data_IF_549829372538
#
_entry.id   IF_549829372538
#
_cell.length_a   1.000
_cell.length_b   1.000
_cell.length_c   1.000
_cell.angle_alpha   90.00
_cell.angle_beta   90.00
_cell.angle_gamma   90.00
#
_symmetry.space_group_name_H-M   'P 1'
#
loop_
_entity.id
_entity.type
_entity.pdbx_description
1 polymer ?
#
# COMPACT_ATOMS: atom_id res chain seq x y z
N UNK A 1 -17.81 13.77 -29.06
CA UNK A 1 -16.72 12.53 -29.08
C UNK A 1 -17.13 11.81 -28.91
N UNK A 2 -17.63 10.80 -30.05
CA UNK A 2 -17.63 9.37 -29.72
C UNK A 2 -16.19 8.97 -29.57
N UNK A 3 -16.56 8.38 -28.34
CA UNK A 3 -15.50 7.68 -27.52
C UNK A 3 -15.34 6.26 -28.15
N UNK A 4 -14.02 5.88 -29.09
CA UNK A 4 -13.61 4.99 -29.61
C UNK A 4 -13.83 3.69 -28.07
N UNK A 5 -14.68 2.93 -28.12
CA UNK A 5 -14.82 2.23 -26.65
C UNK A 5 -14.26 0.54 -27.05
N UNK A 6 -14.00 0.42 -28.50
CA UNK A 6 -13.73 -0.72 -28.87
C UNK A 6 -12.24 -0.68 -28.65
N UNK A 7 -11.58 0.88 -29.17
CA UNK A 7 -9.61 1.03 -28.40
C UNK A 7 -9.60 1.00 -27.83
N UNK A 8 -10.58 1.75 -27.05
CA UNK A 8 -10.17 1.46 -25.13
C UNK A 8 -9.87 0.08 -24.50
N UNK A 9 -11.11 -1.04 -25.02
CA UNK A 9 -10.93 -2.26 -24.24
C UNK A 9 -10.04 -3.23 -25.14
N UNK A 10 -9.79 -2.76 -26.39
CA UNK A 10 -8.50 -3.39 -26.82
C UNK A 10 -7.19 -3.01 -26.03
N UNK A 11 -7.01 -1.57 -25.87
CA UNK A 11 -5.83 -1.07 -24.85
C UNK A 11 -6.06 -1.63 -23.09
N UNK A 12 -7.12 -1.47 -22.55
CA UNK A 12 -7.29 -2.79 -21.65
C UNK A 12 -6.55 -4.08 -21.75
N UNK A 13 -7.47 -4.73 -22.72
CA UNK A 13 -7.08 -6.35 -22.79
C UNK A 13 -5.70 -6.31 -22.82
N UNK A 14 -4.70 -5.19 -23.91
CA UNK A 14 -3.46 -5.24 -23.81
C UNK A 14 -2.84 -5.09 -22.42
N UNK A 15 -3.02 -3.87 -22.33
CA UNK A 15 -2.01 -3.35 -20.71
C UNK A 15 -2.20 -3.92 -19.33
N UNK A 16 -3.89 -5.04 -19.10
CA UNK A 16 -4.13 -5.15 -18.18
C UNK A 16 -4.07 -6.44 -17.93
N UNK A 17 -3.39 -7.03 -18.89
CA UNK A 17 -2.97 -9.12 -19.04
C UNK A 17 -2.16 -9.37 -18.25
N UNK A 18 -1.97 -8.80 -17.57
CA UNK A 18 -0.61 -9.06 -16.23
C UNK A 18 -1.58 -9.48 -15.04
N UNK A 19 -2.67 -8.45 -14.88
CA UNK A 19 -3.51 -8.34 -13.53
C UNK A 19 -4.07 -9.85 -13.33
N UNK A 20 -4.76 -10.89 -14.02
CA UNK A 20 -4.83 -12.45 -13.70
C UNK A 20 -3.49 -13.04 -13.49
N UNK A 21 -2.78 -12.77 -13.53
CA UNK A 21 -0.85 -13.25 -13.51
C UNK A 21 -0.71 -13.07 -12.17
N UNK A 22 -1.04 -11.53 -11.43
CA UNK A 22 -0.20 -10.90 -10.85
C UNK A 22 -1.24 -11.48 -9.32
N UNK A 23 -2.72 -11.82 -9.34
CA UNK A 23 -3.29 -12.20 -9.29
C UNK A 23 -3.33 -13.85 -8.53
N UNK A 24 -2.86 -14.73 -9.72
CA UNK A 24 -2.61 -15.57 -8.93
C UNK A 24 -1.22 -16.07 -8.62
N UNK A 25 -0.62 -15.59 -8.85
CA UNK A 25 1.09 -15.37 -8.18
C UNK A 25 0.88 -15.03 -6.33
N UNK A 26 -0.08 -14.06 -5.95
CA UNK A 26 -0.34 -13.50 -4.92
C UNK A 26 -1.41 -14.63 -4.29
N UNK A 27 -2.14 -14.79 -4.66
CA UNK A 27 -3.35 -15.78 -4.70
C UNK A 27 -2.51 -17.34 -4.12
N UNK A 28 -1.29 -18.02 -4.74
CA UNK A 28 -0.68 -18.80 -4.26
C UNK A 28 0.21 -18.67 -2.97
N UNK A 29 0.35 -17.60 -2.60
CA UNK A 29 0.89 -17.37 -1.62
C UNK A 29 -0.21 -17.40 -0.12
N UNK A 30 -1.12 -16.48 -0.93
CA UNK A 30 -2.05 -16.16 0.51
C UNK A 30 -3.41 -17.06 0.19
N UNK A 31 -3.79 -17.36 1.34
CA UNK A 31 -4.84 -18.45 2.02
C UNK A 31 -5.97 -17.28 2.00
N UNK A 32 -7.34 -17.65 1.69
CA UNK A 32 -8.52 -17.28 2.13
C UNK A 32 -8.35 -15.88 1.95
N UNK A 33 -7.79 -15.11 1.37
CA UNK A 33 -8.19 -13.31 1.08
C UNK A 33 -8.26 -13.13 -0.02
N UNK A 34 -8.71 -13.56 -1.13
CA UNK A 34 -8.80 -12.76 -2.29
C UNK A 34 -9.70 -11.61 -2.55
N UNK A 35 -10.69 -11.34 -1.44
CA UNK A 35 -11.37 -9.87 -1.09
C UNK A 35 -9.97 -8.70 -0.82
N UNK A 36 -9.09 -8.99 0.21
CA UNK A 36 -7.81 -8.38 0.26
C UNK A 36 -7.09 -8.48 -1.18
N UNK A 37 -6.32 -9.42 -1.74
CA UNK A 37 -5.73 -9.33 -3.00
C UNK A 37 -6.24 -8.06 -4.11
N UNK A 38 -7.47 -8.71 -4.23
CA UNK A 38 -8.15 -7.63 -5.40
C UNK A 38 -8.02 -6.16 -4.86
N UNK A 39 -8.77 -6.06 -3.62
CA UNK A 39 -8.87 -4.60 -3.05
C UNK A 39 -7.31 -3.91 -3.45
N UNK A 40 -5.83 -4.51 -2.84
CA UNK A 40 -4.57 -3.96 -3.43
C UNK A 40 -4.29 -3.97 -4.44
N UNK A 41 -4.83 -4.60 -5.41
CA UNK A 41 -4.35 -4.49 -6.64
C UNK A 41 -5.42 -3.39 -7.17
N UNK A 42 -6.71 -2.93 -6.77
CA UNK A 42 -7.35 -1.57 -6.98
C UNK A 42 -6.62 -0.47 -6.35
N UNK A 43 -6.20 -0.58 -5.08
CA UNK A 43 -5.72 0.33 -4.44
C UNK A 43 -3.63 0.94 -5.43
N UNK A 44 -2.96 0.08 -6.12
CA UNK A 44 -2.04 0.10 -6.18
C UNK A 44 -2.72 0.48 -8.25
N UNK A 45 -3.25 0.13 -8.60
CA UNK A 45 -3.73 0.43 -9.86
C UNK A 45 -4.65 1.88 -10.35
N UNK A 46 -5.48 2.41 -8.87
CA UNK A 46 -6.39 3.55 -8.83
C UNK A 46 -5.41 4.59 -8.52
N UNK A 47 -3.89 4.31 -7.96
CA UNK A 47 -3.12 5.13 -6.96
C UNK A 47 -4.04 6.00 -5.60
N UNK A 48 -4.70 4.78 -5.27
CA UNK A 48 -5.33 5.24 -3.84
C UNK A 48 -4.57 4.18 -3.06
N UNK A 49 -5.20 4.91 -1.53
CA UNK A 49 -4.52 4.34 -0.14
C UNK A 49 -5.40 3.60 0.08
N UNK A 50 -5.02 2.71 1.16
CA UNK A 50 -6.15 1.55 1.74
C UNK A 50 -5.97 1.63 3.43
N UNK A 51 -7.07 1.89 4.00
CA UNK A 51 -7.23 1.36 5.59
C UNK A 51 -7.51 0.34 5.93
N UNK A 52 -7.18 -0.31 6.50
CA UNK A 52 -7.71 -1.54 7.11
C UNK A 52 -7.64 -1.72 8.51
N UNK A 53 -9.43 -1.91 8.67
CA UNK A 53 -9.54 -2.24 9.55
C UNK A 53 -9.68 -3.92 10.46
N UNK A 54 -8.98 -4.29 10.99
CA UNK A 54 -8.93 -5.80 11.67
C UNK A 54 -7.66 -6.13 12.70
N UNK A 55 -7.86 -7.05 13.61
CA UNK A 55 -6.79 -7.80 14.09
C UNK A 55 -6.01 -8.29 13.41
N UNK A 56 -4.63 -8.18 14.66
CA UNK A 56 -3.28 -8.72 13.96
C UNK A 56 -3.53 -9.82 13.68
N UNK A 57 -2.26 -10.46 13.03
CA UNK A 57 -1.99 -11.92 12.43
C UNK A 57 -2.67 -12.34 11.16
N UNK A 58 -3.82 -11.12 10.60
CA UNK A 58 -4.21 -11.95 9.32
C UNK A 58 -3.76 -11.98 8.12
N UNK A 59 -2.12 -12.19 8.52
CA UNK A 59 -1.09 -12.48 6.98
C UNK A 59 -1.19 -10.98 6.24
N UNK A 60 -1.50 -10.06 6.88
CA UNK A 60 -1.54 -8.42 6.24
C UNK A 60 -0.24 -8.47 5.42
N UNK A 61 0.75 -8.46 6.21
CA UNK A 61 2.14 -8.37 5.88
C UNK A 61 2.33 -9.07 4.77
N UNK A 62 2.28 -10.56 4.95
CA UNK A 62 2.43 -11.19 3.85
C UNK A 62 2.55 -10.66 2.50
N UNK A 63 0.73 -10.33 2.33
CA UNK A 63 -0.45 -10.54 1.14
C UNK A 63 0.61 -9.10 0.20
N UNK A 64 0.98 -8.01 1.56
CA UNK A 64 1.62 -6.65 0.84
C UNK A 64 2.87 -6.84 0.63
N UNK A 65 3.77 -7.63 1.18
CA UNK A 65 5.34 -8.28 0.45
C UNK A 65 5.20 -9.26 -0.58
N UNK A 66 3.72 -9.73 -0.81
CA UNK A 66 4.09 -10.79 -1.77
C UNK A 66 3.72 -9.63 -3.10
N UNK A 67 2.77 -8.65 -2.89
CA UNK A 67 2.44 -8.22 -4.19
C UNK A 67 3.78 -7.15 -4.06
N UNK A 68 4.59 -6.52 -3.39
CA UNK A 68 6.07 -5.51 -3.82
C UNK A 68 6.53 -6.77 -4.76
N UNK A 69 7.23 -7.78 -3.93
CA UNK A 69 8.33 -9.01 -4.91
C UNK A 69 7.45 -9.37 -5.91
N UNK A 70 6.44 -9.46 -6.40
CA UNK A 70 5.76 -9.72 -7.90
C UNK A 70 5.98 -8.55 -8.27
N UNK A 71 5.92 -7.22 -8.58
CA UNK A 71 6.08 -6.30 -9.09
C UNK A 71 7.62 -5.58 -8.69
N UNK A 72 8.23 -6.13 -8.14
CA UNK A 72 9.46 -5.60 -8.14
C UNK A 72 9.79 -4.10 -7.35
N UNK A 73 9.04 -4.11 -6.72
CA UNK A 73 9.36 -2.69 -5.70
C UNK A 73 9.91 -2.62 -4.35
N UNK A 74 10.20 -1.41 -4.01
CA UNK A 74 10.70 -1.60 -2.32
C UNK A 74 9.12 -1.79 -1.42
N UNK A 75 9.64 -2.65 -0.22
CA UNK A 75 8.42 -2.48 0.43
C UNK A 75 9.40 -2.53 1.96
N UNK A 76 8.59 -1.22 2.43
CA UNK A 76 8.33 -1.03 3.90
C UNK A 76 7.13 -1.30 4.80
N UNK A 77 7.90 -2.18 6.24
CA UNK A 77 6.83 -2.55 7.23
C UNK A 77 7.33 -1.07 8.51
N UNK A 78 6.47 -0.64 8.82
CA UNK A 78 6.45 0.46 9.79
C UNK A 78 5.39 0.53 11.10
N UNK A 79 6.01 0.28 12.14
CA UNK A 79 5.05 0.47 13.24
C UNK A 79 4.90 1.47 14.50
N UNK A 80 3.62 1.84 14.19
CA UNK A 80 3.11 3.42 14.65
C UNK A 80 3.68 3.09 16.23
N UNK A 81 3.93 3.78 16.97
CA UNK A 81 4.56 4.18 18.41
C UNK A 81 3.95 4.95 19.32
N UNK A 82 3.94 5.16 20.27
CA UNK A 82 3.34 6.69 20.61
C UNK A 82 4.33 7.79 20.89
N UNK A 83 5.85 7.19 20.63
CA UNK A 83 6.99 7.41 20.79
C UNK A 83 7.71 8.19 19.65
N UNK A 84 6.73 7.73 17.89
CA UNK A 84 7.59 7.82 17.18
C UNK A 84 7.40 9.23 16.95
N UNK A 85 8.31 10.02 16.24
CA UNK A 85 8.54 11.57 15.46
C UNK A 85 8.37 11.48 13.96
N UNK A 86 7.61 12.38 13.90
CA UNK A 86 7.52 12.71 12.09
C UNK A 86 8.91 12.47 10.97
N UNK A 87 10.15 12.83 12.13
CA UNK A 87 11.66 13.40 11.50
C UNK A 87 11.99 11.30 11.11
N UNK A 88 11.36 10.54 12.05
CA UNK A 88 11.62 8.76 11.93
C UNK A 88 10.95 8.60 10.63
N UNK A 89 9.93 8.88 10.39
CA UNK A 89 9.31 8.54 8.93
C UNK A 89 9.86 9.31 8.03
N UNK A 90 10.31 10.84 7.64
CA UNK A 90 10.42 11.33 6.75
C UNK A 90 12.06 11.44 6.35
N UNK A 91 12.27 11.51 7.80
CA UNK A 91 13.81 11.47 8.05
C UNK A 91 14.66 12.98 8.03
N UNK A 92 16.01 12.41 8.26
CA UNK A 92 16.63 14.03 8.89
C UNK A 92 17.80 14.16 8.45
N UNK A 93 18.35 15.03 8.61
CA UNK A 93 19.20 15.82 8.74
C UNK A 93 20.76 14.94 9.77
N UNK A 94 21.71 14.07 9.23
CA UNK A 94 22.84 13.69 9.61
C UNK A 94 24.02 14.00 10.05
N UNK A 95 25.10 14.94 11.05
CA UNK A 95 26.39 15.04 10.42
C UNK A 95 27.15 14.06 10.10
N UNK A 96 27.98 14.44 9.12
CA UNK A 96 28.98 13.22 8.53
C UNK A 96 30.08 13.91 9.14
N UNK A 97 30.86 13.03 10.22
CA UNK A 97 32.51 13.80 10.35
C UNK A 97 33.28 13.81 9.88
N UNK A 98 33.07 12.70 8.79
CA UNK A 98 34.51 12.38 7.96
C UNK A 98 34.81 13.49 7.12
N UNK A 99 33.35 14.39 6.72
CA UNK A 99 33.36 15.22 5.55
C UNK A 99 33.40 16.89 6.40
N UNK A 100 32.58 17.15 7.76
CA UNK A 100 32.21 18.31 8.11
C UNK A 100 30.89 18.75 7.78
N UNK A 101 29.77 17.75 6.80
CA UNK A 101 28.90 17.95 6.37
C UNK A 101 27.77 17.54 6.97
N UNK A 102 26.42 18.18 6.93
CA UNK A 102 25.11 17.58 7.04
C UNK A 102 24.52 16.91 5.98
N UNK A 103 24.09 15.45 5.94
CA UNK A 103 23.51 14.95 4.51
C UNK A 103 22.47 14.38 4.95
N UNK A 104 21.37 14.62 3.84
CA UNK A 104 20.59 14.10 4.58
C UNK A 104 20.16 12.54 4.56
N UNK A 105 19.41 11.92 5.50
CA UNK A 105 19.11 10.01 6.03
C UNK A 105 17.90 10.07 5.72
N UNK A 106 17.42 9.50 4.23
CA UNK A 106 15.67 8.87 4.28
C UNK A 106 15.24 8.26 4.81
N UNK A 107 13.52 8.50 5.39
CA UNK A 107 13.19 7.78 6.81
C UNK A 107 12.53 6.64 5.43
N UNK A 108 12.11 5.69 5.88
CA UNK A 108 11.23 4.57 5.87
C UNK A 108 10.50 4.76 4.98
N UNK A 109 10.04 6.13 4.74
CA UNK A 109 8.76 6.22 3.79
C UNK A 109 9.02 6.34 2.34
N UNK A 110 10.60 6.52 2.50
CA UNK A 110 11.01 6.63 0.76
C UNK A 110 11.17 4.76 0.21
N UNK A 111 9.95 4.52 -0.03
CA UNK A 111 9.74 2.91 -0.63
C UNK A 111 8.47 2.87 -1.21
N UNK A 112 8.22 2.17 -2.27
CA UNK A 112 6.90 2.29 -3.33
C UNK A 112 5.83 1.48 -2.43
N UNK A 113 6.26 0.29 -1.53
CA UNK A 113 4.55 -0.05 -0.64
C UNK A 113 4.67 0.19 0.74
N UNK A 114 4.15 1.39 1.38
CA UNK A 114 4.70 0.69 2.53
C UNK A 114 3.10 0.30 3.57
N UNK A 115 3.66 -0.51 4.78
CA UNK A 115 2.49 -1.18 5.31
C UNK A 115 2.98 -0.31 6.71
N UNK A 116 1.84 0.66 6.85
CA UNK A 116 1.49 1.34 8.32
C UNK A 116 1.16 0.58 9.91
N UNK A 117 1.56 0.06 10.37
CA UNK A 117 0.82 -0.58 11.38
C UNK A 117 0.58 -0.23 12.38
N UNK A 118 -0.75 -0.08 12.70
CA UNK A 118 -1.25 0.84 14.41
C UNK A 118 -0.97 2.14 13.88
N UNK A 119 -1.66 2.91 12.80
CA UNK A 119 -1.63 4.25 12.69
C UNK A 119 -2.14 5.31 14.08
N UNK A 120 -2.82 4.64 14.45
CA UNK A 120 -3.63 5.11 16.03
C UNK A 120 -3.09 5.06 16.70
N UNK A 121 -1.77 4.71 16.85
CA UNK A 121 -0.93 4.32 18.16
C UNK A 121 0.40 5.50 18.06
N UNK A 122 0.31 6.10 16.97
CA UNK A 122 1.27 7.53 17.26
C UNK A 122 0.72 8.91 16.92
N UNK A 123 1.07 9.74 18.05
CA UNK A 123 0.29 11.52 17.85
C UNK A 123 0.11 11.33 16.66
N UNK A 124 -1.08 12.74 16.47
CA UNK A 124 -1.52 12.96 15.45
C UNK A 124 -0.61 14.04 14.51
N UNK A 125 0.53 14.32 14.71
CA UNK A 125 1.65 15.08 13.85
C UNK A 125 2.47 13.59 13.44
N UNK A 126 2.70 12.78 13.50
CA UNK A 126 2.97 11.70 13.14
C UNK A 126 2.24 10.75 11.77
N UNK A 127 0.60 10.98 12.14
CA UNK A 127 0.02 10.57 11.28
C UNK A 127 -0.36 11.98 10.39
N UNK A 128 -0.18 13.06 10.57
CA UNK A 128 -0.40 13.95 9.41
C UNK A 128 1.20 13.70 8.42
N UNK A 129 2.30 13.57 8.69
CA UNK A 129 3.05 13.61 8.19
C UNK A 129 3.05 12.27 7.14
N UNK A 130 2.48 11.43 7.43
CA UNK A 130 1.59 10.01 6.52
C UNK A 130 1.23 10.87 5.70
N UNK A 131 -0.11 10.65 6.37
CA UNK A 131 -0.75 11.56 5.36
C UNK A 131 -0.99 12.76 3.96
N UNK A 132 0.42 13.63 4.93
CA UNK A 132 0.93 14.69 3.69
C UNK A 132 1.65 14.18 2.89
N UNK A 133 2.75 12.94 3.04
CA UNK A 133 3.28 12.30 2.10
C UNK A 133 2.03 11.31 1.27
N UNK A 134 1.39 11.21 1.52
CA UNK A 134 -0.21 10.25 0.71
C UNK A 134 -0.62 11.36 0.02
N UNK A 135 -0.51 12.77 0.61
CA UNK A 135 -1.26 13.81 -0.76
C UNK A 135 -0.50 14.10 -1.20
N UNK A 136 0.77 14.24 -1.22
CA UNK A 136 1.76 15.34 -1.95
C UNK A 136 2.22 14.79 -2.46
N UNK A 137 2.70 12.93 -2.58
CA UNK A 137 3.26 12.59 -3.28
C UNK A 137 5.08 12.67 -2.83
N UNK A 138 5.47 13.72 -2.35
CA UNK A 138 7.00 14.02 -1.98
C UNK A 138 6.93 14.59 -0.32
N UNK A 139 7.79 14.56 -0.01
CA UNK A 139 8.19 15.02 1.10
C UNK A 139 9.79 15.95 1.60
N UNK A 140 9.45 16.96 1.95
CA UNK A 140 10.24 17.67 2.71
C UNK A 140 11.18 17.46 3.80
N UNK A 141 13.18 17.57 3.89
CA UNK A 141 13.94 17.42 4.74
C UNK A 141 14.59 18.98 4.85
N UNK A 142 14.62 18.83 5.88
CA UNK A 142 15.09 20.82 5.97
C UNK A 142 14.64 21.84 5.09
N UNK A 143 15.45 22.04 3.75
CA UNK A 143 14.73 23.07 2.82
C UNK A 143 14.95 22.26 1.54
N UNK A 144 15.39 21.04 1.29
CA UNK A 144 14.89 20.08 0.19
C UNK A 144 13.41 18.80 0.37
N UNK A 145 12.77 19.26 -1.00
CA UNK A 145 11.69 18.67 -1.28
C UNK A 145 12.26 17.37 -2.07
N UNK A 146 11.88 16.36 -1.72
CA UNK A 146 12.04 14.97 -2.24
C UNK A 146 10.70 14.29 -2.30
N UNK A 147 10.89 13.60 -4.27
CA UNK A 147 9.53 13.04 -4.60
C UNK A 147 10.09 11.37 -4.24
N UNK A 148 8.71 10.98 -4.14
CA UNK A 148 8.36 9.79 -3.34
C UNK A 148 8.11 9.02 -4.94
N UNK A 149 9.07 7.84 -5.01
CA UNK A 149 9.41 6.53 -6.01
C UNK A 149 7.98 5.62 -6.43
N UNK A 150 7.68 6.31 -7.54
CA UNK A 150 6.20 5.51 -8.39
C UNK A 150 6.64 3.93 -8.50
N UNK A 151 5.61 2.80 -8.35
CA UNK A 151 4.58 3.36 -7.93
C UNK A 151 4.17 3.45 -6.29
N UNK A 152 3.59 4.77 -5.84
CA UNK A 152 3.67 4.92 -4.30
C UNK A 152 2.26 4.21 -3.51
N UNK A 153 2.37 3.49 -2.95
CA UNK A 153 1.25 3.03 -1.88
C UNK A 153 1.34 2.97 -0.49
N UNK A 154 -0.04 2.96 -0.20
CA UNK A 154 0.39 2.82 1.67
C UNK A 154 -0.83 2.34 2.41
N UNK A 155 -0.87 1.17 3.12
CA UNK A 155 -1.98 0.49 3.50
C UNK A 155 -1.46 0.85 4.82
N UNK A 156 -2.48 1.30 5.60
CA UNK A 156 -2.12 1.98 7.20
C UNK A 156 -3.25 1.23 8.01
N UNK A 157 -3.06 0.09 9.11
CA UNK A 157 -3.76 -0.53 9.61
C UNK A 157 -3.80 0.26 10.92
N UNK A 158 -5.44 0.05 11.13
CA UNK A 158 -6.06 0.41 12.79
C UNK A 158 -6.32 -0.96 13.49
N UNK A 159 -6.48 -0.94 15.19
CA UNK A 159 -6.83 -1.76 15.54
C UNK A 159 -8.26 -1.11 16.48
N UNK A 160 -9.51 -1.49 16.16
CA UNK A 160 -10.47 -0.81 16.49
C UNK A 160 -11.02 -1.45 18.16
N UNK A 161 -9.99 -2.21 19.03
CA UNK A 161 -10.23 -2.65 19.92
C UNK A 161 -9.17 -2.59 21.07
N UNK A 162 -8.16 -1.44 20.48
CA UNK A 162 -7.24 -1.49 21.45
C UNK A 162 -7.54 0.49 22.21
N UNK A 163 -8.03 0.38 23.63
CA UNK A 163 -8.17 1.52 23.82
C UNK A 163 -7.48 2.95 24.70
N UNK A 164 -6.43 1.95 25.52
CA UNK A 164 -5.45 2.61 25.77
C UNK A 164 -4.28 3.38 25.03
N UNK A 165 -4.15 4.48 24.93
CA UNK A 165 -2.88 4.89 24.26
C UNK A 165 -3.36 5.20 22.90
N UNK A 166 -4.16 5.34 22.18
CA UNK A 166 -4.67 5.65 21.24
C UNK A 166 -5.23 6.99 20.54
N UNK A 167 -5.04 7.32 19.46
CA UNK A 167 -5.70 8.81 18.56
C UNK A 167 -6.24 8.37 17.69
N UNK A 168 -6.98 8.09 17.65
CA UNK A 168 -8.10 7.85 16.50
C UNK A 168 -8.06 8.96 15.38
N UNK A 169 -7.70 8.24 13.95
CA UNK A 169 -7.87 9.48 12.89
C UNK A 169 -9.10 9.96 12.85
N UNK A 170 -9.47 11.18 12.90
CA UNK A 170 -10.66 12.13 12.51
C UNK A 170 -11.00 11.68 11.13
N UNK A 171 -12.08 11.85 10.76
CA UNK A 171 -13.19 11.61 10.05
C UNK A 171 -12.85 12.00 8.25
N UNK A 172 -12.33 13.68 8.65
CA UNK A 172 -11.37 14.31 8.05
C UNK A 172 -9.89 13.31 7.15
N UNK A 173 -9.45 12.87 8.02
CA UNK A 173 -8.25 11.98 7.54
C UNK A 173 -8.20 10.70 7.34
N UNK A 174 -9.27 9.83 7.91
CA UNK A 174 -9.56 8.72 6.97
C UNK A 174 -10.17 8.55 5.45
N UNK A 175 -10.77 10.40 5.18
CA UNK A 175 -11.33 10.34 3.73
C UNK A 175 -9.89 10.45 3.02
N UNK A 176 -8.73 10.68 3.23
CA UNK A 176 -7.20 10.54 2.24
C UNK A 176 -7.52 8.69 2.23
N UNK A 177 -7.78 7.97 2.53
CA UNK A 177 -7.84 6.41 2.29
C UNK A 177 -9.00 6.47 0.85
N UNK A 178 -8.44 5.88 -0.22
CA UNK A 178 -9.57 5.61 -1.10
C UNK A 178 -10.65 4.18 -0.56
N UNK A 179 -10.16 3.23 0.03
CA UNK A 179 -10.88 2.39 0.52
C UNK A 179 -10.36 2.28 2.02
N UNK A 180 -11.44 1.59 2.67
CA UNK A 180 -11.41 1.30 3.80
C UNK A 180 -12.04 -0.19 3.99
N UNK A 181 -10.93 -1.04 4.55
CA UNK A 181 -11.52 -2.45 4.52
C UNK A 181 -11.41 -3.02 5.99
N UNK A 182 -12.52 -3.95 6.02
CA UNK A 182 -12.31 -4.64 7.21
C UNK A 182 -12.44 -5.87 6.74
N UNK A 183 -11.69 -6.39 7.90
CA UNK A 183 -10.64 -7.95 7.49
C UNK A 183 -11.41 -8.66 8.67
N UNK A 184 -12.04 -10.02 8.48
CA UNK A 184 -12.03 -10.96 9.43
C UNK A 184 -11.29 -12.18 9.47
N UNK A 185 -11.18 -12.79 10.45
CA UNK A 185 -10.44 -14.50 10.64
C UNK A 185 -11.34 -15.15 9.37
N UNK A 186 -9.86 -15.73 8.95
CA UNK A 186 -10.05 -16.75 7.95
C UNK A 186 -11.16 -18.10 8.79
N UNK A 187 -11.62 -18.81 7.63
CA UNK A 187 -12.19 -19.85 8.16
C UNK A 187 -11.53 -20.59 8.72
N UNK A 188 -12.19 -21.69 9.33
CA UNK A 188 -11.52 -22.64 9.83
C UNK A 188 -10.83 -23.87 8.95
N UNK A 189 -11.36 -23.78 7.69
CA UNK A 189 -10.44 -24.38 6.40
C UNK A 189 -9.42 -23.38 6.47
N UNK A 190 -10.00 -22.62 5.93
CA UNK A 190 -8.12 -21.66 5.63
C UNK A 190 -7.36 -21.19 6.94
N UNK A 191 -7.60 -21.30 7.50
CA UNK A 191 -6.83 -21.13 9.13
C UNK A 191 -6.26 -22.94 9.26
N UNK A 192 -7.19 -23.96 8.56
CA UNK A 192 -5.90 -25.04 8.38
C UNK A 192 -5.07 -24.85 7.93
N UNK A 193 -5.51 -24.90 6.15
CA UNK A 193 -4.58 -24.90 5.00
C UNK A 193 -3.34 -23.55 5.35
N UNK A 194 -3.29 -22.42 6.24
CA UNK A 194 -2.28 -21.61 6.52
C UNK A 194 -1.48 -22.12 7.65
N UNK A 195 -1.98 -23.39 8.61
CA UNK A 195 -1.18 -23.69 9.48
C UNK A 195 -0.09 -24.74 8.53
N UNK A 196 -1.40 -25.67 7.53
CA UNK A 196 -0.13 -26.98 6.74
C UNK A 196 0.81 -26.12 5.87
N UNK A 197 0.59 -24.50 5.62
CA UNK A 197 1.72 -24.12 4.77
C UNK A 197 2.62 -23.44 5.34
N UNK A 198 2.55 -23.36 6.51
CA UNK A 198 3.53 -22.60 7.51
C UNK A 198 4.47 -23.65 8.01
N UNK A 199 3.61 -24.78 8.69
CA UNK A 199 4.39 -26.43 9.49
C UNK A 199 5.16 -27.15 7.66
N UNK A 200 4.82 -26.93 6.98
CA UNK A 200 5.38 -27.80 5.72
C UNK A 200 6.93 -27.45 5.67
N UNK A 201 7.22 -26.16 5.90
CA UNK A 201 8.67 -25.74 5.53
C UNK A 201 9.04 -25.11 4.55
N UNK A 202 8.13 -25.22 3.44
CA UNK A 202 8.37 -24.66 2.37
C UNK A 202 7.93 -23.13 2.16
N UNK A 203 9.14 -22.53 1.89
CA UNK A 203 8.51 -20.81 1.72
C UNK A 203 8.85 -20.81 0.05
N UNK A 204 7.23 -20.54 -0.20
CA UNK A 204 7.42 -20.31 -1.73
C UNK A 204 7.78 -18.87 -2.11
N UNK A 205 9.04 -19.08 -2.88
CA UNK A 205 9.72 -18.07 -3.69
C UNK A 205 8.70 -17.14 -4.48
N UNK A 206 8.73 -15.92 -4.46
CA UNK A 206 7.40 -15.12 -5.31
C UNK A 206 8.25 -14.92 -6.65
N UNK A 207 7.72 -15.01 -7.53
CA UNK A 207 8.22 -14.87 -8.90
C UNK A 207 7.98 -13.47 -9.47
N UNK A 208 8.90 -12.77 -9.99
CA UNK A 208 8.85 -11.40 -10.57
C UNK A 208 7.89 -11.75 -11.71
N UNK A 209 6.68 -10.76 -11.67
CA UNK A 209 5.50 -10.96 -12.16
C UNK A 209 5.76 -9.80 -13.20
N UNK A 210 5.74 -8.60 -12.66
CA UNK A 210 6.17 -7.14 -13.67
C UNK A 210 6.96 -6.30 -13.17
N UNK A 211 7.35 -5.08 -14.41
CA UNK A 211 7.84 -4.06 -13.16
C UNK A 211 7.43 -2.91 -12.93
N UNK A 212 7.72 -2.23 -12.12
CA UNK A 212 6.91 -0.70 -11.74
C UNK A 212 6.46 0.33 -12.81
N UNK A 213 7.22 0.42 -14.38
CA UNK A 213 6.26 0.87 -15.00
C UNK A 213 5.25 -0.33 -15.55
N UNK A 214 4.70 -0.69 -15.39
CA UNK A 214 3.59 -1.91 -15.97
C UNK A 214 2.76 -1.27 -15.44
N UNK A 215 3.12 -1.16 -13.82
CA UNK A 215 1.95 -0.05 -13.07
C UNK A 215 1.64 1.04 -13.76
N UNK A 216 2.52 2.33 -13.67
CA UNK A 216 2.56 3.50 -14.38
C UNK A 216 1.54 3.23 -15.73
N UNK A 217 2.07 2.76 -16.40
CA UNK A 217 1.79 2.56 -17.65
C UNK A 217 0.04 1.99 -17.59
N UNK A 218 -0.53 1.25 -16.77
CA UNK A 218 -1.88 0.71 -16.51
C UNK A 218 -2.81 1.64 -15.71
N UNK A 219 -1.98 2.20 -14.98
CA UNK A 219 -2.66 3.83 -14.48
C UNK A 219 -3.53 4.57 -15.42
N UNK A 220 -2.69 4.67 -16.87
CA UNK A 220 -2.95 5.97 -17.36
C UNK A 220 -3.45 5.06 -18.48
N UNK A 221 -3.99 4.09 -18.74
CA UNK A 221 -5.45 3.08 -19.20
C UNK A 221 -6.87 3.06 -18.20
N UNK A 222 -6.25 2.84 -16.60
CA UNK A 222 -7.41 2.86 -16.35
C UNK A 222 -8.64 4.40 -16.51
N UNK A 223 -7.48 5.53 -15.90
CA UNK A 223 -7.93 6.71 -16.30
C UNK A 223 -8.72 6.52 -17.71
N UNK A 224 -8.35 6.27 -18.93
CA UNK A 224 -8.86 6.41 -19.86
C UNK A 224 -10.20 5.75 -20.37
N UNK A 225 -10.71 4.73 -18.95
CA UNK A 225 -12.32 3.90 -19.19
C UNK A 225 -12.95 4.91 -19.01
N UNK A 226 -13.67 4.69 -20.59
CA UNK A 226 -15.32 5.19 -20.37
C UNK A 226 -16.35 5.18 -19.14
N UNK A 227 -16.77 6.42 -18.71
CA UNK A 227 -17.85 5.91 -17.63
C UNK A 227 -19.04 6.60 -18.51
N UNK A 228 -20.04 5.55 -18.78
CA UNK A 228 -21.84 6.20 -19.44
C UNK A 228 -22.53 7.50 -18.20
N UNK A 229 -22.23 8.24 -18.87
CA UNK A 229 -23.69 9.55 -17.83
C UNK A 229 -24.32 9.20 -17.23
N UNK A 230 -24.77 7.85 -17.22
CA UNK A 230 -26.01 6.83 -16.37
C UNK A 230 -24.91 6.78 -15.35
N UNK A 231 -23.78 6.45 -15.24
CA UNK A 231 -23.13 6.23 -13.95
C UNK A 231 -22.54 7.12 -13.35
N UNK A 232 -22.46 7.89 -13.52
CA UNK A 232 -21.77 9.71 -13.43
C UNK A 232 -22.92 10.52 -12.53
N UNK A 233 -24.07 10.20 -13.32
CA UNK A 233 -25.13 10.50 -12.35
C UNK A 233 -25.82 9.68 -11.53
N UNK A 234 -25.63 8.55 -11.13
CA UNK A 234 -25.99 7.69 -10.12
C UNK A 234 -25.61 8.00 -8.68
#
# INVERSE_FOLDING_TARGET
>A
MEVDIQQIQATVEKEASFVERLTDEISSVIVGQKYLVERLLIGILANGHILIEGVPGLAKTLSVKTLADAIQVKFQRLQFTPDLLPADLIGTMIYNPQKAEFTVKKGPIFANIILADEINRAPAKVQSALLEAMQERQVTISDTTYKLEEPFLVLATQNPIEQEGTYPLPEAQVDRFMLMLKIDYPSPAEEREIMDRNTGGETREVSKVISPDDIVRARDVVRSVYVDDKVKEY
#
